data_IF_403751132659
#
_entry.id   IF_403751132659
#
_cell.length_a   1.000
_cell.length_b   1.000
_cell.length_c   1.000
_cell.angle_alpha   90.00
_cell.angle_beta   90.00
_cell.angle_gamma   90.00
#
_symmetry.space_group_name_H-M   'P 1'
#
loop_
_entity.id
_entity.type
_entity.pdbx_description
1 polymer ?
#
# COMPACT_ATOMS: atom_id res chain seq x y z
N UNK A 1 23.06 5.53 -3.67
CA UNK A 1 24.26 6.01 -4.43
C UNK A 1 25.54 6.51 -3.43
N UNK A 2 25.09 7.27 -2.30
CA UNK A 2 26.16 8.06 -1.85
C UNK A 2 26.88 7.06 -1.44
N UNK A 3 26.63 6.02 -0.65
CA UNK A 3 27.83 5.29 -0.37
C UNK A 3 28.38 4.27 -1.49
N UNK A 4 27.92 4.13 -2.46
CA UNK A 4 28.94 3.43 -3.49
C UNK A 4 29.48 3.85 -4.15
N UNK A 5 29.14 5.66 -4.05
CA UNK A 5 30.46 6.87 -4.76
C UNK A 5 31.18 7.07 -4.05
N UNK A 6 31.26 6.99 -2.63
CA UNK A 6 32.17 7.45 -1.15
C UNK A 6 32.80 6.69 -1.13
N UNK A 7 32.47 5.54 -0.55
CA UNK A 7 33.15 4.73 0.51
C UNK A 7 33.81 3.02 -0.02
N UNK A 8 32.51 2.55 -1.19
CA UNK A 8 31.68 1.46 -1.07
C UNK A 8 31.68 0.86 -2.39
N UNK A 9 32.83 0.81 -3.09
CA UNK A 9 32.81 0.83 -4.81
C UNK A 9 32.40 -0.76 -4.95
N UNK A 10 32.94 -1.99 -4.20
CA UNK A 10 32.40 -2.83 -3.61
C UNK A 10 31.07 -3.70 -3.77
N UNK A 11 30.48 -2.54 -3.16
CA UNK A 11 29.10 -2.66 -2.80
C UNK A 11 28.13 -3.00 -4.09
N UNK A 12 27.53 -4.22 -4.08
CA UNK A 12 26.47 -4.37 -5.46
C UNK A 12 25.05 -4.63 -4.73
N UNK A 13 24.42 -3.57 -5.64
CA UNK A 13 22.87 -3.86 -5.05
C UNK A 13 22.02 -4.11 -6.55
N UNK A 14 20.71 -4.75 -5.75
CA UNK A 14 19.71 -5.33 -6.71
C UNK A 14 18.69 -4.83 -6.62
N UNK A 15 17.76 -4.62 -7.29
CA UNK A 15 16.75 -4.05 -7.15
C UNK A 15 15.82 -4.66 -7.85
N UNK A 16 14.83 -5.01 -7.33
CA UNK A 16 14.12 -5.95 -7.65
C UNK A 16 12.49 -5.54 -7.86
N UNK A 17 11.55 -5.13 -9.19
CA UNK A 17 10.63 -4.41 -9.05
C UNK A 17 9.52 -5.81 -10.13
N UNK A 18 8.49 -6.22 -9.67
CA UNK A 18 7.48 -6.74 -10.00
C UNK A 18 6.84 -6.28 -11.29
N UNK A 19 6.83 -5.06 -11.20
CA UNK A 19 5.82 -3.74 -12.45
C UNK A 19 6.88 -3.69 -13.73
N UNK A 20 6.04 -4.09 -14.82
CA UNK A 20 6.74 -3.53 -16.20
C UNK A 20 7.61 -2.43 -16.18
N UNK A 21 7.10 -1.00 -15.81
CA UNK A 21 7.17 0.22 -15.63
C UNK A 21 8.83 0.83 -15.36
N UNK A 22 10.06 -0.19 -15.41
CA UNK A 22 10.98 0.15 -14.84
C UNK A 22 11.37 1.94 -15.61
N UNK A 23 11.06 1.98 -16.64
CA UNK A 23 11.88 3.30 -16.94
C UNK A 23 12.20 4.53 -16.69
N UNK A 24 11.82 4.72 -15.83
CA UNK A 24 12.04 6.03 -14.62
C UNK A 24 13.25 5.48 -14.19
N UNK A 25 13.19 4.53 -13.78
CA UNK A 25 14.51 3.80 -12.97
C UNK A 25 15.76 3.71 -13.74
N UNK A 26 15.58 3.42 -14.40
CA UNK A 26 16.92 3.10 -15.91
C UNK A 26 17.05 4.31 -16.75
N UNK A 27 16.06 5.52 -16.61
CA UNK A 27 16.16 7.02 -16.31
C UNK A 27 17.65 7.61 -15.59
N UNK A 28 16.98 7.00 -14.47
CA UNK A 28 18.32 7.22 -13.59
C UNK A 28 18.90 6.84 -13.40
N UNK A 29 19.34 5.57 -13.73
CA UNK A 29 20.42 4.47 -13.72
C UNK A 29 20.49 4.07 -14.84
N UNK A 30 21.03 4.54 -15.74
CA UNK A 30 20.99 4.49 -17.12
C UNK A 30 22.29 3.16 -17.33
N UNK A 31 23.04 3.39 -16.46
CA UNK A 31 24.55 2.27 -16.72
C UNK A 31 23.81 0.68 -15.50
N UNK A 32 23.09 0.64 -15.29
CA UNK A 32 22.22 -0.32 -14.21
C UNK A 32 21.78 -0.98 -15.45
N UNK A 33 21.93 -2.38 -15.16
CA UNK A 33 21.48 -3.35 -16.47
C UNK A 33 20.51 -4.10 -16.04
N UNK A 34 19.45 -3.98 -16.83
CA UNK A 34 17.87 -4.23 -16.76
C UNK A 34 17.68 -6.03 -17.08
N UNK A 35 17.70 -6.96 -16.26
CA UNK A 35 17.27 -8.37 -16.22
C UNK A 35 15.62 -8.64 -15.79
N UNK A 36 15.15 -8.60 -17.16
CA UNK A 36 13.32 -9.21 -17.28
C UNK A 36 13.17 -10.74 -17.07
N UNK A 37 12.64 -10.69 -16.35
CA UNK A 37 11.95 -12.47 -15.99
C UNK A 37 10.52 -12.53 -16.19
N UNK A 38 10.23 -12.60 -17.15
CA UNK A 38 8.66 -12.93 -17.71
C UNK A 38 8.54 -14.26 -17.35
N UNK A 39 7.26 -14.15 -16.34
CA UNK A 39 6.53 -14.93 -15.92
C UNK A 39 5.47 -15.78 -17.24
N UNK A 40 4.72 -17.05 -16.60
CA UNK A 40 3.94 -17.30 -17.82
C UNK A 40 2.87 -16.52 -17.21
N UNK A 41 2.36 -15.68 -18.35
CA UNK A 41 0.71 -15.17 -18.48
C UNK A 41 0.20 -15.34 -19.00
N UNK A 42 -1.04 -16.15 -18.85
CA UNK A 42 -2.49 -16.43 -19.59
C UNK A 42 -2.88 -15.19 -19.83
N UNK A 43 -3.85 -15.23 -21.08
CA UNK A 43 -4.52 -13.41 -21.45
C UNK A 43 -5.48 -13.61 -20.79
N UNK A 44 -6.10 -12.20 -19.89
CA UNK A 44 -7.11 -11.98 -19.27
C UNK A 44 -7.82 -10.70 -19.80
N UNK A 45 -9.07 -11.15 -20.36
CA UNK A 45 -10.46 -10.63 -20.70
C UNK A 45 -10.49 -8.97 -20.06
N UNK A 46 -10.78 -8.19 -20.06
CA UNK A 46 -10.75 -7.10 -19.40
C UNK A 46 -12.05 -6.52 -19.67
N UNK A 47 -13.23 -6.65 -18.58
CA UNK A 47 -14.41 -6.29 -18.45
C UNK A 47 -14.37 -4.63 -17.81
N UNK A 48 -15.57 -3.50 -18.22
CA UNK A 48 -15.89 -2.54 -17.65
C UNK A 48 -17.47 -2.09 -17.57
N UNK A 49 -17.67 -2.05 -16.03
CA UNK A 49 -19.37 -2.05 -15.76
C UNK A 49 -19.10 -0.74 -14.51
N UNK A 50 -19.49 0.29 -14.87
CA UNK A 50 -19.77 1.42 -14.01
C UNK A 50 -21.10 0.74 -12.87
N UNK A 51 -20.79 1.10 -11.31
CA UNK A 51 -21.74 1.14 -10.91
C UNK A 51 -23.14 2.24 -10.61
N UNK A 52 -24.18 1.21 -10.53
CA UNK A 52 -24.73 1.61 -10.67
C UNK A 52 -24.99 3.36 -9.42
N UNK A 53 -25.35 4.52 -9.78
CA UNK A 53 -25.18 5.43 -8.56
C UNK A 53 -26.30 5.83 -7.67
N UNK A 54 -27.64 4.93 -8.08
CA UNK A 54 -29.05 4.47 -6.98
C UNK A 54 -28.69 3.66 -5.50
N UNK A 55 -27.38 2.90 -5.97
CA UNK A 55 -27.15 1.95 -5.29
C UNK A 55 -25.91 2.07 -4.18
N UNK A 56 -26.10 1.72 -3.27
CA UNK A 56 -24.62 1.69 -2.17
C UNK A 56 -23.94 1.02 -2.59
N UNK A 57 -22.15 1.39 -2.97
CA UNK A 57 -20.93 1.10 -3.06
C UNK A 57 -20.78 -0.83 -2.80
N UNK A 58 -21.52 -0.85 -1.73
CA UNK A 58 -21.11 -2.38 -0.81
C UNK A 58 -22.80 -3.02 -1.76
N UNK A 59 -23.47 -2.61 -1.56
CA UNK A 59 -24.54 -3.08 -2.81
C UNK A 59 -24.22 -3.63 -3.72
N UNK A 60 -24.05 -2.63 -4.79
CA UNK A 60 -23.70 -2.58 -5.92
C UNK A 60 -22.59 -3.64 -6.50
N UNK A 61 -21.05 -3.88 -5.75
CA UNK A 61 -20.20 -4.31 -5.74
C UNK A 61 -20.56 -5.73 -5.59
N UNK A 62 -21.47 -6.43 -4.68
CA UNK A 62 -21.90 -7.58 -4.16
C UNK A 62 -22.75 -8.28 -5.31
N UNK A 63 -23.38 -7.35 -6.18
CA UNK A 63 -24.24 -7.52 -7.20
C UNK A 63 -23.40 -7.66 -8.73
N UNK A 64 -22.48 -7.30 -8.63
CA UNK A 64 -22.14 -7.15 -9.81
C UNK A 64 -20.63 -8.26 -9.72
N UNK A 65 -20.50 -8.91 -8.20
CA UNK A 65 -19.82 -10.33 -8.30
C UNK A 65 -20.68 -10.88 -7.96
N UNK A 66 -21.87 -11.47 -7.60
CA UNK A 66 -22.28 -12.48 -7.90
C UNK A 66 -23.19 -12.85 -9.23
N UNK A 67 -23.28 -11.73 -10.08
CA UNK A 67 -23.14 -11.79 -11.96
C UNK A 67 -22.51 -12.24 -12.41
N UNK A 68 -20.96 -12.01 -12.15
CA UNK A 68 -19.73 -12.51 -12.92
C UNK A 68 -19.69 -14.03 -12.23
N UNK A 69 -20.14 -14.62 -11.09
CA UNK A 69 -19.65 -16.15 -10.45
C UNK A 69 -21.05 -16.88 -11.15
N UNK A 70 -22.32 -16.05 -11.80
CA UNK A 70 -22.77 -16.85 -12.33
C UNK A 70 -23.04 -17.36 -13.39
N UNK A 71 -21.97 -16.21 -14.25
CA UNK A 71 -21.33 -16.48 -15.50
C UNK A 71 -20.42 -17.54 -15.92
N UNK A 72 -19.92 -17.20 -15.06
CA UNK A 72 -18.44 -17.74 -14.92
C UNK A 72 -17.88 -18.81 -14.06
N UNK A 73 -16.93 -20.44 -14.68
CA UNK A 73 -16.29 -20.78 -13.79
C UNK A 73 -15.10 -20.13 -12.69
N UNK A 74 -14.95 -20.52 -11.95
CA UNK A 74 -13.52 -20.71 -10.94
C UNK A 74 -13.25 -19.98 -9.89
N UNK A 75 -12.58 -19.54 -8.97
CA UNK A 75 -12.59 -18.66 -7.98
C UNK A 75 -11.93 -17.24 -8.55
N UNK A 76 -12.72 -16.54 -7.63
CA UNK A 76 -12.80 -15.08 -7.77
C UNK A 76 -11.97 -14.23 -6.62
N UNK A 77 -11.18 -12.95 -7.18
CA UNK A 77 -10.43 -12.25 -6.27
C UNK A 77 -11.18 -11.10 -6.43
N UNK A 78 -11.74 -10.03 -5.29
CA UNK A 78 -12.27 -9.51 -5.33
C UNK A 78 -11.59 -8.13 -4.47
N UNK A 79 -10.89 -6.73 -5.69
CA UNK A 79 -10.26 -5.87 -4.90
C UNK A 79 -11.00 -4.90 -3.98
N UNK A 80 -11.21 -4.42 -2.92
CA UNK A 80 -12.03 -3.74 -2.54
C UNK A 80 -10.72 -2.75 -1.47
N UNK A 81 -11.28 -1.18 -1.40
CA UNK A 81 -10.93 0.01 -0.72
C UNK A 81 -10.21 -0.46 0.95
N UNK A 82 -10.82 -1.33 1.53
CA UNK A 82 -10.54 -1.35 3.27
C UNK A 82 -10.93 -2.25 3.74
N UNK A 83 -10.95 -2.61 5.18
CA UNK A 83 -11.56 -3.99 6.30
C UNK A 83 -12.76 -3.59 6.00
N UNK A 84 -14.02 -2.32 6.28
CA UNK A 84 -15.29 -2.04 6.69
C UNK A 84 -15.81 -2.64 4.97
N UNK A 85 -15.54 -2.07 4.23
CA UNK A 85 -15.77 -2.65 2.84
C UNK A 85 -15.99 -3.49 2.25
N UNK A 86 -14.56 -4.66 3.00
CA UNK A 86 -14.71 -6.03 2.82
C UNK A 86 -15.78 -6.96 3.94
N UNK A 87 -16.28 -6.01 4.98
CA UNK A 87 -17.13 -6.93 5.90
C UNK A 87 -18.98 -6.62 5.33
N UNK A 88 -18.59 -5.36 4.50
CA UNK A 88 -20.34 -4.92 4.36
C UNK A 88 -20.15 -5.81 2.87
N UNK A 89 -19.16 -5.46 1.65
CA UNK A 89 -19.82 -6.70 0.52
C UNK A 89 -19.91 -8.11 0.99
N UNK A 90 -19.10 -8.67 2.10
CA UNK A 90 -19.56 -10.15 2.58
C UNK A 90 -20.62 -10.48 3.10
N UNK A 91 -21.40 -9.28 3.98
CA UNK A 91 -22.68 -9.62 4.51
C UNK A 91 -23.61 -9.74 3.01
N UNK A 92 -23.58 -8.45 1.82
CA UNK A 92 -24.31 -8.44 1.30
C UNK A 92 -24.23 -9.60 -0.18
N UNK A 93 -23.37 -9.97 -0.34
CA UNK A 93 -22.53 -11.41 -0.82
C UNK A 93 -23.15 -12.74 -0.60
N UNK A 94 -23.09 -12.93 0.80
CA UNK A 94 -23.18 -13.81 1.43
C UNK A 94 -24.79 -14.18 1.08
N UNK A 95 -25.56 -13.47 0.86
CA UNK A 95 -27.26 -13.91 0.79
C UNK A 95 -27.25 -14.24 -0.75
N UNK A 96 -26.14 -13.50 -2.13
CA UNK A 96 -26.56 -13.71 -3.27
C UNK A 96 -25.73 -14.93 -3.93
N UNK A 97 -25.22 -15.40 -2.72
CA UNK A 97 -24.32 -16.99 -3.92
C UNK A 97 -24.38 -18.09 -3.20
N UNK A 98 -24.37 -19.46 -3.99
CA UNK A 98 -24.57 -20.26 -3.34
C UNK A 98 -23.95 -20.98 -2.46
N UNK A 99 -24.04 -22.15 -2.40
CA UNK A 99 -23.74 -23.35 -0.79
C UNK A 99 -22.42 -23.67 -1.27
N UNK A 100 -22.12 -23.99 -2.33
CA UNK A 100 -20.98 -24.21 -3.54
C UNK A 100 -19.31 -22.64 -3.66
N UNK A 101 -19.54 -21.98 -2.73
CA UNK A 101 -19.10 -20.57 -2.91
C UNK A 101 -18.57 -20.00 -1.47
N UNK A 102 -17.61 -20.18 -1.33
CA UNK A 102 -16.73 -20.17 0.15
C UNK A 102 -16.42 -17.85 0.01
N UNK A 103 -16.54 -17.79 1.12
CA UNK A 103 -16.20 -16.12 1.15
C UNK A 103 -15.02 -16.53 1.53
N UNK A 104 -14.20 -15.44 1.85
CA UNK A 104 -12.78 -15.55 2.06
C UNK A 104 -12.55 -13.98 2.26
N UNK A 105 -12.32 -13.23 3.48
CA UNK A 105 -11.85 -11.90 4.05
C UNK A 105 -10.51 -12.08 3.94
N UNK A 106 -9.50 -11.16 3.39
CA UNK A 106 -8.06 -11.15 3.84
C UNK A 106 -8.23 -9.96 3.65
N UNK A 107 -6.99 -9.59 5.28
CA UNK A 107 -6.55 -8.57 5.59
C UNK A 107 -5.38 -8.61 6.50
N UNK A 108 -4.74 -7.49 6.79
CA UNK A 108 -3.10 -7.70 7.62
C UNK A 108 -4.04 -8.27 9.10
N UNK A 109 -4.75 -7.63 9.48
CA UNK A 109 -5.69 -8.27 11.28
C UNK A 109 -6.00 -9.43 11.41
N UNK A 110 -6.00 -10.11 10.14
CA UNK A 110 -7.08 -11.37 10.50
C UNK A 110 -5.76 -12.52 11.18
N UNK A 111 -6.16 -13.67 11.66
CA UNK A 111 -5.59 -14.81 12.19
C UNK A 111 -4.79 -15.50 10.88
N UNK A 112 -3.47 -15.82 11.24
CA UNK A 112 -3.04 -16.51 10.28
C UNK A 112 -3.65 -17.91 9.66
N UNK A 113 -4.41 -18.49 10.00
CA UNK A 113 -5.35 -19.25 9.72
C UNK A 113 -6.78 -18.94 8.95
N UNK A 114 -6.97 -17.90 8.59
CA UNK A 114 -8.41 -17.07 8.57
C UNK A 114 -7.41 -16.99 6.92
N UNK A 115 -5.79 -16.47 6.59
CA UNK A 115 -5.29 -15.82 5.86
C UNK A 115 -5.13 -16.86 5.03
N UNK A 116 -4.65 -18.36 5.33
CA UNK A 116 -4.69 -19.54 4.81
C UNK A 116 -4.99 -20.12 4.02
N UNK A 117 -6.75 -19.79 4.58
CA UNK A 117 -7.82 -19.91 3.79
C UNK A 117 -8.49 -19.29 2.46
N UNK A 118 -7.79 -17.91 2.73
CA UNK A 118 -7.90 -17.36 1.47
C UNK A 118 -6.75 -17.33 0.72
N UNK A 119 -5.87 -17.53 1.13
CA UNK A 119 -4.61 -18.31 0.41
C UNK A 119 -4.84 -19.78 -1.16
N UNK A 120 -5.21 -20.55 0.08
CA UNK A 120 -4.97 -21.68 -0.64
C UNK A 120 -6.31 -22.15 -1.60
N UNK A 121 -6.16 -23.41 -2.32
CA UNK A 121 -6.90 -23.71 -3.58
C UNK A 121 -8.46 -23.76 -2.82
N UNK A 122 -9.25 -23.70 -3.37
CA UNK A 122 -10.87 -24.17 -2.73
C UNK A 122 -10.69 -25.50 -2.82
N UNK A 123 -11.64 -26.33 -1.81
CA UNK A 123 -11.89 -27.67 -2.05
C UNK A 123 -12.47 -28.33 -3.14
N UNK A 124 -12.43 -29.59 -3.63
CA UNK A 124 -13.05 -30.24 -4.75
C UNK A 124 -14.41 -29.90 -4.81
N UNK A 125 -14.85 -29.37 -5.73
CA UNK A 125 -16.59 -29.16 -5.70
C UNK A 125 -16.82 -27.27 -5.40
N UNK A 126 -15.57 -26.97 -5.09
CA UNK A 126 -16.02 -25.68 -4.56
C UNK A 126 -15.30 -24.77 -5.36
N UNK A 127 -15.95 -23.58 -5.12
CA UNK A 127 -14.99 -21.96 -5.35
C UNK A 127 -15.03 -21.15 -4.52
N UNK A 128 -13.89 -20.32 -4.43
CA UNK A 128 -13.91 -19.12 -3.50
C UNK A 128 -14.07 -17.94 -3.92
N UNK A 129 -14.52 -17.13 -3.02
CA UNK A 129 -14.32 -15.12 -3.42
C UNK A 129 -13.43 -15.01 -2.18
N UNK A 130 -12.02 -14.46 -2.33
CA UNK A 130 -11.35 -13.56 -1.92
C UNK A 130 -11.94 -12.34 -2.09
N UNK A 131 -11.97 -11.85 -0.70
CA UNK A 131 -12.48 -10.19 -1.05
C UNK A 131 -10.91 -9.51 0.10
N UNK A 132 -10.14 -8.73 -0.73
CA UNK A 132 -8.59 -8.45 -0.08
C UNK A 132 -9.04 -7.03 -0.65
N UNK A 133 -7.64 -6.45 0.46
CA UNK A 133 -7.42 -5.07 -0.24
C UNK A 133 -6.16 -5.27 -1.38
N UNK A 134 -5.44 -3.69 -1.12
CA UNK A 134 -4.07 -4.17 -2.47
C UNK A 134 -3.21 -4.96 -1.72
N UNK A 135 -3.55 -5.44 -0.36
CA UNK A 135 -2.28 -6.79 -0.05
C UNK A 135 -2.14 -7.94 -1.68
N UNK A 136 -3.61 -7.82 -1.81
CA UNK A 136 -3.50 -9.21 -2.59
C UNK A 136 -2.50 -8.45 -4.32
N UNK A 137 -2.17 -7.20 -4.55
CA UNK A 137 -2.01 -6.67 -6.00
C UNK A 137 -0.70 -7.32 -6.38
N UNK A 138 0.24 -7.35 -5.00
CA UNK A 138 1.93 -7.48 -4.97
C UNK A 138 2.23 -8.75 -4.29
N UNK A 139 1.91 -8.39 -3.07
CA UNK A 139 2.40 -9.14 -1.50
C UNK A 139 2.48 -10.25 -1.57
N UNK A 140 1.11 -11.08 -1.91
CA UNK A 140 0.43 -12.47 -1.91
C UNK A 140 0.20 -12.75 -3.13
N UNK A 141 1.07 -14.08 -3.23
CA UNK A 141 0.32 -15.32 -4.45
C UNK A 141 -1.37 -16.13 -3.93
N UNK A 142 -2.08 -15.77 -4.37
CA UNK A 142 -3.41 -16.07 -3.98
C UNK A 142 -3.75 -17.21 -5.17
N UNK A 143 -3.59 -18.62 -5.18
CA UNK A 143 -3.75 -19.67 -5.58
C UNK A 143 -5.22 -20.05 -6.15
N UNK A 144 -5.56 -20.32 -7.69
CA UNK A 144 -6.67 -21.17 -7.91
C UNK A 144 -7.79 -19.75 -8.37
N UNK A 145 -7.13 -18.74 -8.40
CA UNK A 145 -8.04 -17.62 -9.10
C UNK A 145 -8.13 -17.56 -10.63
N UNK A 146 -9.15 -17.17 -11.08
CA UNK A 146 -9.28 -16.93 -12.32
C UNK A 146 -10.31 -15.93 -12.90
N UNK A 147 -10.79 -15.65 -12.16
CA UNK A 147 -11.78 -14.26 -11.80
C UNK A 147 -11.42 -13.22 -11.21
N UNK A 148 -11.28 -11.80 -11.66
CA UNK A 148 -11.10 -10.99 -10.59
C UNK A 148 -12.25 -9.77 -11.02
N UNK A 149 -12.30 -9.73 -9.58
CA UNK A 149 -13.49 -8.04 -9.68
C UNK A 149 -12.79 -7.02 -9.22
N UNK A 150 -12.54 -5.51 -9.61
CA UNK A 150 -12.03 -4.69 -9.05
C UNK A 150 -12.48 -3.34 -8.68
N UNK A 151 -12.87 -2.69 -8.03
CA UNK A 151 -13.24 -1.76 -7.49
C UNK A 151 -12.97 -0.54 -8.19
N UNK A 152 -11.69 -0.51 -8.38
CA UNK A 152 -10.92 0.13 -9.16
C UNK A 152 -10.78 1.53 -8.15
N UNK A 153 -10.75 1.38 -6.88
CA UNK A 153 -10.16 2.29 -5.92
C UNK A 153 -9.57 1.52 -4.77
N UNK A 154 -8.86 2.53 -4.26
CA UNK A 154 -7.57 2.22 -2.76
C UNK A 154 -8.22 3.11 -1.90
N UNK A 155 -7.30 3.01 -0.48
CA UNK A 155 -7.42 3.90 0.71
C UNK A 155 -6.13 4.06 1.01
N UNK A 156 -5.23 5.16 0.61
CA UNK A 156 -4.14 5.94 1.07
C UNK A 156 -4.10 6.52 2.26
N UNK A 157 -2.95 6.84 2.76
CA UNK A 157 -2.59 7.97 3.76
C UNK A 157 -2.32 8.93 2.72
N UNK A 158 -2.78 9.96 3.04
CA UNK A 158 -2.46 11.42 2.62
C UNK A 158 -2.16 12.35 4.10
N UNK A 159 -1.35 12.88 3.73
CA UNK A 159 -0.87 14.21 5.21
C UNK A 159 -0.88 15.09 4.34
N UNK A 160 -1.74 15.77 5.60
CA UNK A 160 -2.02 17.23 5.47
C UNK A 160 -1.10 18.54 6.47
N UNK A 161 -0.13 19.28 5.26
CA UNK A 161 1.03 19.88 6.35
C UNK A 161 0.37 21.01 7.00
N UNK A 162 -1.08 21.20 6.52
CA UNK A 162 -1.62 22.35 7.53
C UNK A 162 -2.22 22.22 9.06
N UNK A 163 -2.71 20.95 8.69
CA UNK A 163 -2.84 20.32 10.02
C UNK A 163 -2.11 19.64 11.01
N UNK A 164 -0.91 18.99 10.21
CA UNK A 164 0.18 17.89 10.70
C UNK A 164 -0.17 16.47 10.88
N UNK A 165 -1.67 16.12 10.13
CA UNK A 165 -2.21 15.18 10.77
C UNK A 165 -2.17 14.28 9.27
N UNK A 166 -2.32 13.18 9.17
CA UNK A 166 -2.48 12.14 7.84
C UNK A 166 -3.61 11.37 8.25
N UNK A 167 -4.68 11.30 7.37
CA UNK A 167 -5.73 10.65 6.99
C UNK A 167 -5.96 9.90 5.90
N UNK A 168 -6.85 8.78 5.76
CA UNK A 168 -7.03 8.20 4.79
C UNK A 168 -7.87 8.54 3.88
N UNK A 169 -7.09 8.28 2.86
CA UNK A 169 -8.53 9.09 1.64
C UNK A 169 -8.67 7.92 0.49
N UNK A 170 -9.97 7.80 0.46
CA UNK A 170 -10.23 6.58 -1.05
C UNK A 170 -10.51 7.01 -2.09
N UNK A 171 -9.42 6.78 -2.62
CA UNK A 171 -9.29 7.62 -4.87
C UNK A 171 -9.39 6.34 -5.46
N UNK A 172 -8.99 6.59 -6.45
CA UNK A 172 -9.02 5.81 -8.07
C UNK A 172 -7.97 5.32 -7.63
N UNK A 173 -7.56 4.24 -8.65
CA UNK A 173 -6.08 3.58 -8.72
C UNK A 173 -5.91 3.72 -10.17
N UNK A 174 -4.09 3.86 -10.42
CA UNK A 174 -3.50 3.65 -11.37
C UNK A 174 -4.19 2.47 -12.74
N UNK A 175 -4.07 3.01 -13.95
CA UNK A 175 -3.76 1.96 -14.87
C UNK A 175 -2.70 0.74 -14.87
N UNK A 176 -1.54 1.07 -14.14
CA UNK A 176 -0.74 0.24 -13.65
C UNK A 176 -1.22 -0.82 -12.39
N UNK A 177 -1.72 -0.07 -11.22
CA UNK A 177 -2.78 -1.18 -10.72
C UNK A 177 -3.64 -2.02 -11.05
N UNK A 178 -4.35 -0.97 -11.81
CA UNK A 178 -5.56 -1.69 -12.68
C UNK A 178 -5.30 -3.29 -13.45
N UNK A 179 -3.92 -3.09 -14.13
CA UNK A 179 -3.20 -3.96 -14.95
C UNK A 179 -2.67 -5.25 -14.10
N UNK A 180 -1.95 -4.59 -13.00
CA UNK A 180 -1.54 -5.95 -12.21
C UNK A 180 -2.90 -6.28 -11.77
N UNK A 181 -3.65 -5.90 -10.85
CA UNK A 181 -4.94 -6.52 -10.24
C UNK A 181 -5.40 -7.58 -11.65
N UNK A 182 -5.57 -7.12 -12.88
CA UNK A 182 -6.20 -7.77 -13.72
C UNK A 182 -4.81 -9.12 -14.18
N UNK A 183 -4.53 -8.66 -13.79
CA UNK A 183 -2.91 -9.96 -14.11
C UNK A 183 -3.17 -11.01 -13.10
N UNK A 184 -3.83 -10.81 -11.68
CA UNK A 184 -3.69 -12.07 -10.85
C UNK A 184 -4.73 -12.97 -11.08
N UNK A 185 -5.67 -12.64 -12.53
CA UNK A 185 -6.91 -13.80 -13.03
C UNK A 185 -5.94 -14.74 -14.19
N UNK A 186 -5.03 -14.39 -14.70
CA UNK A 186 -3.97 -14.97 -15.98
C UNK A 186 -2.75 -15.39 -15.25
N UNK A 187 -2.64 -16.24 -13.58
CA UNK A 187 -1.85 -17.07 -13.27
C UNK A 187 -1.71 -18.46 -13.57
N UNK A 188 -2.71 -18.96 -14.09
CA UNK A 188 -2.76 -20.46 -13.99
C UNK A 188 -3.68 -20.57 -15.37
N UNK A 189 -4.48 -20.16 -15.62
CA UNK A 189 -5.23 -20.22 -16.80
C UNK A 189 -6.00 -18.83 -17.61
N UNK A 190 -6.44 -18.49 -18.71
CA UNK A 190 -6.71 -17.92 -19.37
C UNK A 190 -7.92 -17.38 -18.35
N UNK A 191 -8.16 -15.86 -18.19
CA UNK A 191 -8.68 -15.24 -16.79
C UNK A 191 -10.07 -13.97 -17.28
N UNK A 192 -10.17 -13.31 -16.37
CA UNK A 192 -11.46 -11.96 -16.53
C UNK A 192 -11.47 -11.18 -15.57
N UNK A 193 -11.06 -10.73 -15.88
CA UNK A 193 -11.16 -8.88 -14.72
C UNK A 193 -12.02 -7.89 -15.35
N UNK A 194 -13.40 -7.98 -14.38
CA UNK A 194 -13.93 -7.08 -14.47
C UNK A 194 -14.16 -5.93 -13.59
N UNK A 195 -13.79 -4.65 -14.43
CA UNK A 195 -13.09 -3.05 -13.30
C UNK A 195 -14.33 -2.05 -13.08
N UNK A 196 -14.66 -1.98 -12.00
CA UNK A 196 -16.04 -1.59 -11.58
C UNK A 196 -16.19 0.07 -11.69
N UNK A 197 -15.73 0.35 -12.95
CA UNK A 197 -16.02 1.43 -13.68
C UNK A 197 -16.28 1.91 -15.03
N UNK A 198 -16.35 2.68 -15.65
CA UNK A 198 -16.37 3.08 -16.97
C UNK A 198 -15.23 3.22 -18.03
N UNK A 199 -14.88 2.13 -18.84
CA UNK A 199 -13.61 2.41 -19.63
C UNK A 199 -12.91 4.18 -20.28
N UNK A 200 -13.83 4.84 -20.32
CA UNK A 200 -13.05 6.26 -20.44
C UNK A 200 -12.78 6.35 -19.28
N UNK A 201 -13.18 6.20 -18.33
CA UNK A 201 -12.62 6.64 -16.82
C UNK A 201 -11.87 6.10 -16.72
N UNK A 202 -11.64 4.45 -17.21
CA UNK A 202 -10.17 3.68 -16.97
C UNK A 202 -8.74 4.13 -17.81
N UNK A 203 -9.29 4.66 -18.53
CA UNK A 203 -8.33 5.19 -20.19
C UNK A 203 -7.86 6.56 -19.27
N UNK A 204 -8.74 7.56 -18.61
CA UNK A 204 -8.21 8.95 -18.29
C UNK A 204 -7.57 8.64 -16.42
N UNK A 205 -7.32 6.99 -16.30
CA UNK A 205 -7.08 6.90 -14.90
C UNK A 205 -5.13 7.46 -14.72
N UNK A 206 -5.06 8.04 -14.00
CA UNK A 206 -3.22 8.37 -13.79
C UNK A 206 -2.61 7.05 -14.22
N UNK A 207 -1.41 6.94 -15.11
CA UNK A 207 -0.91 5.75 -15.59
C UNK A 207 -0.15 4.89 -14.67
N UNK A 208 0.32 5.93 -13.58
CA UNK A 208 1.18 5.54 -12.23
C UNK A 208 0.47 5.93 -11.07
N UNK A 209 1.24 5.29 -10.40
CA UNK A 209 0.30 5.44 -8.58
C UNK A 209 1.31 6.74 -8.25
N UNK A 210 0.65 7.61 -7.49
CA UNK A 210 1.51 8.83 -6.93
C UNK A 210 2.46 7.68 -5.71
N UNK A 211 4.12 8.03 -5.79
CA UNK A 211 4.93 7.79 -4.63
C UNK A 211 4.58 8.65 -3.52
N UNK A 212 4.54 7.48 -2.52
CA UNK A 212 4.20 8.22 -1.20
C UNK A 212 5.10 9.12 -0.58
N UNK A 213 6.10 8.97 -0.73
CA UNK A 213 7.09 10.17 -0.55
C UNK A 213 6.40 11.90 -1.04
N UNK A 214 5.65 11.82 -1.95
CA UNK A 214 5.27 12.87 -2.23
C UNK A 214 3.63 13.50 -1.13
N UNK A 215 3.35 12.18 -0.57
CA UNK A 215 1.71 12.34 0.49
C UNK A 215 1.97 12.10 1.73
N UNK A 216 3.17 11.40 2.55
CA UNK A 216 3.22 11.62 3.68
C UNK A 216 4.37 12.20 4.91
N UNK A 217 4.57 12.23 6.33
CA UNK A 217 4.83 12.90 6.98
C UNK A 217 6.39 12.89 6.83
N UNK A 218 6.80 13.76 6.36
CA UNK A 218 8.15 13.65 6.05
C UNK A 218 8.79 13.99 7.24
N UNK A 219 8.82 13.86 8.47
CA UNK A 219 9.66 14.40 9.97
C UNK A 219 10.46 13.29 9.95
N UNK A 220 9.29 12.09 9.98
CA UNK A 220 10.57 10.80 10.03
C UNK A 220 11.97 11.13 9.33
N UNK A 221 11.73 11.32 8.12
CA UNK A 221 12.17 10.85 6.39
C UNK A 221 13.58 12.03 7.52
N UNK A 222 13.29 13.08 7.74
CA UNK A 222 14.06 14.35 7.53
C UNK A 222 14.85 14.03 8.90
N UNK A 223 14.73 13.52 9.72
CA UNK A 223 15.44 13.18 10.89
C UNK A 223 16.59 12.17 10.72
N UNK A 224 16.08 10.94 9.38
CA UNK A 224 17.00 10.19 9.16
C UNK A 224 17.85 10.73 8.55
N UNK A 225 17.55 11.90 7.30
CA UNK A 225 18.48 12.35 6.76
C UNK A 225 19.08 13.61 7.16
N UNK A 226 19.00 14.19 8.07
CA UNK A 226 19.66 14.87 9.25
C UNK A 226 20.89 13.80 9.92
N UNK A 227 20.18 12.47 10.86
CA UNK A 227 21.32 11.55 11.46
C UNK A 227 22.55 11.26 10.34
N UNK A 228 22.07 10.81 8.89
CA UNK A 228 23.03 10.74 8.35
C UNK A 228 23.92 11.45 7.42
N UNK A 229 24.14 13.07 8.31
CA UNK A 229 24.65 14.24 7.59
C UNK A 229 24.23 14.54 6.60
N UNK A 230 23.51 14.51 6.23
CA UNK A 230 23.16 15.22 4.56
C UNK A 230 21.93 16.10 5.42
N UNK A 231 22.71 17.68 4.79
CA UNK A 231 22.11 18.86 5.34
C UNK A 231 20.86 18.99 4.75
N UNK A 232 20.67 19.04 3.21
CA UNK A 232 19.97 19.37 1.88
C UNK A 232 19.30 17.90 1.63
N UNK A 233 17.89 17.99 1.72
CA UNK A 233 17.15 16.26 1.76
C UNK A 233 17.22 16.62 0.01
N UNK A 234 17.34 17.47 -0.87
CA UNK A 234 17.20 17.34 -2.18
C UNK A 234 18.08 17.16 -2.61
N UNK A 235 19.59 17.21 -2.23
CA UNK A 235 21.04 16.56 -2.62
C UNK A 235 21.15 15.71 -2.84
N UNK A 236 20.16 14.14 -1.91
CA UNK A 236 19.97 13.23 -2.42
C UNK A 236 19.39 12.36 -3.99
N UNK A 237 19.83 11.48 -4.02
CA UNK A 237 19.38 10.45 -5.07
C UNK A 237 17.99 9.97 -4.80
N UNK A 238 16.97 10.56 -4.97
CA UNK A 238 15.09 10.46 -5.49
C UNK A 238 14.86 10.38 -6.80
N UNK A 239 14.07 9.27 -6.60
CA UNK A 239 13.32 9.68 -8.06
C UNK A 239 12.65 9.52 -8.37
N UNK A 240 11.65 10.15 -7.35
CA UNK A 240 10.36 11.46 -6.63
C UNK A 240 10.80 12.79 -5.87
N UNK A 241 11.07 13.44 -5.82
CA UNK A 241 11.92 14.29 -4.80
C UNK A 241 10.60 14.47 -4.05
N UNK A 242 11.26 14.81 -2.06
CA UNK A 242 10.08 15.15 -1.49
C UNK A 242 9.77 16.27 -1.80
N UNK A 243 8.35 17.11 -1.16
CA UNK A 243 7.78 18.18 -1.87
C UNK A 243 8.21 19.21 -1.01
N UNK A 244 8.93 20.39 -0.96
CA UNK A 244 9.43 21.56 -0.72
C UNK A 244 8.17 21.47 0.97
N UNK A 245 6.52 21.87 0.80
CA UNK A 245 5.91 22.00 1.61
C UNK A 245 5.72 21.13 2.78
N UNK A 246 6.14 19.73 2.23
CA UNK A 246 5.85 18.43 3.34
C UNK A 246 7.23 18.75 4.02
N UNK A 247 8.38 19.00 3.59
CA UNK A 247 10.04 19.08 4.02
C UNK A 247 9.54 20.45 4.95
N UNK A 248 9.17 21.48 4.89
CA UNK A 248 8.83 23.04 5.32
C UNK A 248 7.94 22.22 6.86
N UNK A 249 7.14 21.77 6.64
CA UNK A 249 5.92 20.80 7.71
C UNK A 249 6.70 20.20 8.58
N UNK A 250 7.41 19.27 8.31
CA UNK A 250 8.87 18.43 8.95
C UNK A 250 9.63 18.85 9.64
N UNK A 251 10.46 20.03 9.26
CA UNK A 251 11.15 21.37 10.12
C UNK A 251 10.27 22.14 11.21
N UNK A 252 8.90 22.17 10.80
CA UNK A 252 8.54 23.01 11.93
C UNK A 252 8.06 21.75 13.23
N UNK A 253 7.85 20.56 12.79
CA UNK A 253 7.49 19.82 13.91
C UNK A 253 8.77 19.47 14.70
N UNK A 254 10.00 19.36 13.80
CA UNK A 254 11.19 18.87 14.40
C UNK A 254 11.93 20.13 15.33
N UNK A 255 11.84 21.50 15.19
CA UNK A 255 11.98 22.53 15.83
C UNK A 255 11.23 22.70 17.41
N UNK A 256 10.28 22.29 16.66
CA UNK A 256 8.60 22.09 18.07
C UNK A 256 9.12 21.27 19.25
N UNK A 257 9.51 19.65 18.47
CA UNK A 257 9.97 18.87 19.23
C UNK A 257 11.36 19.39 20.45
N UNK A 258 12.35 20.03 19.97
CA UNK A 258 13.58 20.66 20.10
C UNK A 258 14.36 19.45 19.61
N UNK A 259 14.09 18.90 18.73
CA UNK A 259 15.15 18.34 17.70
C UNK A 259 16.45 18.59 17.04
N UNK A 260 15.83 20.06 16.57
CA UNK A 260 16.72 20.53 15.68
C UNK A 260 16.98 21.77 16.60
N UNK A 261 18.74 22.14 15.96
CA UNK A 261 19.18 23.43 16.69
C UNK A 261 20.19 24.12 15.23
N UNK A 262 19.33 24.76 14.23
CA UNK A 262 19.79 25.83 13.39
C UNK A 262 18.88 24.30 12.67
N UNK A 263 19.90 24.56 11.39
CA UNK A 263 20.07 22.95 10.27
C UNK A 263 20.21 22.06 10.59
N UNK A 264 20.84 21.52 11.91
CA UNK A 264 21.00 20.65 12.96
C UNK A 264 20.43 19.51 13.30
N UNK A 265 20.48 18.27 14.09
CA UNK A 265 19.91 17.71 15.15
C UNK A 265 20.41 18.36 16.49
N UNK A 266 20.13 18.35 17.29
CA UNK A 266 20.22 19.04 18.45
C UNK A 266 20.79 17.66 19.25
N UNK A 267 21.39 17.64 20.75
CA UNK A 267 22.16 16.89 21.49
C UNK A 267 20.68 15.74 21.92
N UNK A 268 19.26 16.50 21.83
CA UNK A 268 18.24 15.66 21.90
C UNK A 268 17.42 15.12 20.93
N UNK A 269 17.51 15.61 19.50
CA UNK A 269 17.62 15.08 18.20
C UNK A 269 18.39 14.12 17.85
N UNK A 270 19.71 14.02 18.52
CA UNK A 270 20.58 13.06 18.32
C UNK A 270 20.07 11.70 18.71
N UNK A 271 19.34 11.86 20.24
CA UNK A 271 19.35 10.48 21.16
C UNK A 271 17.60 10.13 20.28
N UNK A 272 16.71 11.30 19.72
CA UNK A 272 15.44 10.69 19.21
C UNK A 272 15.57 9.96 18.01
N UNK A 273 16.72 10.47 17.38
CA UNK A 273 16.80 9.68 15.72
C UNK A 273 17.65 8.16 16.00
N UNK A 274 18.28 7.96 17.35
CA UNK A 274 19.24 6.92 17.69
C UNK A 274 18.04 5.99 17.55
N UNK A 275 16.88 5.82 18.66
CA UNK A 275 15.66 4.95 18.52
C UNK A 275 15.01 4.66 17.66
N UNK A 276 14.86 5.37 16.43
CA UNK A 276 14.53 5.03 15.07
C UNK A 276 12.88 5.10 15.58
N UNK A 277 12.66 5.19 16.50
CA UNK A 277 10.45 5.84 16.39
C UNK A 277 10.03 6.60 15.83
N UNK A 278 8.99 7.17 15.55
CA UNK A 278 7.97 8.25 14.96
C UNK A 278 8.55 9.52 16.00
N UNK A 279 8.93 10.61 15.58
CA UNK A 279 9.78 11.84 15.93
C UNK A 279 8.87 12.09 17.44
N UNK A 280 7.54 11.92 17.11
CA UNK A 280 6.34 12.76 18.41
C UNK A 280 6.97 11.39 19.16
N UNK A 281 6.87 10.36 18.74
CA UNK A 281 6.80 9.54 20.17
C UNK A 281 8.75 9.14 20.74
N UNK A 282 9.51 9.66 19.75
CA UNK A 282 11.02 9.84 20.49
C UNK A 282 11.22 10.45 20.95
N UNK A 283 9.91 11.64 20.58
CA UNK A 283 10.16 13.44 21.90
C UNK A 283 9.77 13.05 23.19
N UNK A 284 8.95 11.84 23.36
CA UNK A 284 8.36 12.10 24.57
C UNK A 284 9.07 10.73 25.36
N UNK A 285 9.84 9.90 24.78
CA UNK A 285 10.37 9.38 24.77
C UNK A 285 11.72 9.62 25.72
N UNK A 286 12.25 10.55 25.28
CA UNK A 286 13.65 10.98 25.37
C UNK A 286 13.30 12.18 26.55
N UNK A 287 12.22 12.69 26.60
CA UNK A 287 11.89 14.17 27.61
C UNK A 287 11.43 12.62 28.97
N UNK A 288 11.03 11.37 28.96
CA UNK A 288 11.17 10.96 30.20
C UNK A 288 12.29 10.55 31.44
N UNK A 289 12.01 11.31 32.54
CA UNK A 289 13.01 10.96 33.10
C UNK A 289 12.99 9.45 33.62
N UNK A 290 13.82 8.89 34.31
CA UNK A 290 14.42 7.59 34.75
C UNK A 290 13.05 6.98 35.92
N UNK A 291 12.79 6.04 36.13
CA UNK A 291 11.79 5.05 36.88
C UNK A 291 10.42 5.41 35.79
N UNK A 292 9.46 5.96 37.22
CA UNK A 292 8.02 5.64 36.51
C UNK A 292 7.42 6.45 35.38
N UNK A 293 8.11 7.95 35.13
CA UNK A 293 7.87 8.44 33.55
C UNK A 293 8.29 7.74 32.79
N UNK A 294 9.38 6.85 32.46
CA UNK A 294 9.63 6.26 31.39
C UNK A 294 9.13 5.10 31.22
N UNK A 295 8.85 4.32 32.28
CA UNK A 295 7.79 3.38 31.97
C UNK A 295 6.40 3.83 31.45
N UNK A 296 5.94 5.07 31.54
CA UNK A 296 4.74 5.25 31.23
C UNK A 296 4.79 5.62 30.22
N UNK A 297 6.01 6.57 29.56
CA UNK A 297 5.88 6.93 28.15
C UNK A 297 6.03 5.79 27.65
N UNK A 298 6.82 4.55 27.65
CA UNK A 298 7.00 3.41 27.16
C UNK A 298 5.51 2.76 26.79
N UNK A 299 4.63 2.81 27.73
CA UNK A 299 3.59 2.15 27.55
C UNK A 299 2.79 3.16 26.64
N UNK A 300 2.70 4.08 27.06
CA UNK A 300 1.73 5.21 26.00
C UNK A 300 2.71 4.87 24.26
N UNK A 301 3.40 5.10 24.21
CA UNK A 301 4.64 4.63 22.80
C UNK A 301 3.74 3.70 22.08
N UNK A 302 4.28 2.60 22.89
CA UNK A 302 3.38 1.05 22.31
C UNK A 302 2.07 1.34 22.21
N UNK A 303 1.02 2.09 22.90
CA UNK A 303 -0.41 2.02 22.89
C UNK A 303 -0.76 3.05 21.39
N UNK A 304 -0.15 3.86 21.29
CA UNK A 304 -0.01 4.89 20.47
C UNK A 304 1.11 4.19 18.72
N UNK A 305 1.74 2.90 18.54
CA UNK A 305 2.03 2.34 17.83
C UNK A 305 0.63 1.31 17.06
N UNK A 306 0.47 0.70 18.09
CA UNK A 306 -0.64 -0.43 18.04
C UNK A 306 -1.88 0.26 18.69
N UNK A 307 -2.76 0.71 18.53
CA UNK A 307 -4.08 1.38 19.11
C UNK A 307 -5.03 0.27 19.27
N UNK A 308 -5.25 -0.51 20.32
CA UNK A 308 -6.69 -1.16 20.54
C UNK A 308 -7.63 -1.24 19.93
N UNK A 309 -7.92 -2.23 19.45
CA UNK A 309 -9.24 -2.61 18.25
C UNK A 309 -10.58 -2.38 19.12
#
# INVERSE_FOLDING_TARGET
MDIQQGLRDDLRLLIMSATLDNDRLCQRLPDAPTIVSEGRAFPVERRYQPLAAHLRFDEAVAMATAELLRNENGSLLLFLPGVGEIQRVHEHLASRVGSDVLLCPLYGALSLEAQRKAIVPAPAGMRKVVLATNIAETSLTIEGIRLVVDSAQERVARFDARTGLTRLVTQRISQASMTQRAGRAGRLAPGICLHLLAKEQAERAAAQSDPEILHSDLSGLLMEVLQWGCHDPASLFWLDRPPEVNLQAARRLLLMLGALEGERLSARGRKMAAMGNDPRLAAMLVNADEGDSAATAVMLAAILEDPPR
#
